data_IF_814797681251
#
_entry.id   IF_814797681251
#
_cell.length_a   1.000
_cell.length_b   1.000
_cell.length_c   1.000
_cell.angle_alpha   90.00
_cell.angle_beta   90.00
_cell.angle_gamma   90.00
#
_symmetry.space_group_name_H-M   'P 1'
#
loop_
_entity.id
_entity.type
_entity.pdbx_description
1 polymer ?
#
# COMPACT_ATOMS: atom_id res chain seq x y z
N UNK A 1 -23.61 -1.29 10.55
CA UNK A 1 -22.49 -1.69 10.82
C UNK A 1 -20.96 -2.11 9.24
N UNK A 2 -20.46 -1.27 8.95
CA UNK A 2 -20.09 -1.46 7.60
C UNK A 2 -19.03 -2.02 7.87
N UNK A 3 -18.60 -3.61 7.61
CA UNK A 3 -17.61 -3.86 7.30
C UNK A 3 -16.38 -3.55 6.64
N UNK A 4 -15.49 -2.72 7.17
CA UNK A 4 -14.12 -2.48 6.47
C UNK A 4 -13.26 -3.07 6.95
N UNK A 5 -12.44 -3.84 6.15
CA UNK A 5 -11.07 -5.02 6.55
C UNK A 5 -10.33 -3.01 6.63
N UNK A 6 -9.72 -2.80 8.15
CA UNK A 6 -8.78 -1.86 7.84
C UNK A 6 -7.58 -1.99 7.46
N UNK A 7 -7.31 -1.06 6.51
CA UNK A 7 -6.15 -1.46 5.59
C UNK A 7 -5.63 0.12 5.88
N UNK A 8 -5.84 0.54 6.82
CA UNK A 8 -4.87 1.70 8.31
C UNK A 8 -3.42 1.33 8.22
N UNK A 9 -3.34 0.16 8.17
CA UNK A 9 -2.19 0.03 8.86
C UNK A 9 -0.75 -0.33 7.41
N UNK A 10 -1.44 -0.11 6.17
CA UNK A 10 -0.44 0.63 5.44
C UNK A 10 -0.71 1.71 4.91
N UNK A 11 -1.40 2.44 5.31
CA UNK A 11 -1.76 3.95 5.28
C UNK A 11 -0.14 4.99 5.86
N UNK A 12 0.64 4.48 6.58
CA UNK A 12 1.95 4.93 6.84
C UNK A 12 2.78 4.50 5.45
N UNK A 13 2.52 3.50 5.07
CA UNK A 13 3.23 3.48 4.12
C UNK A 13 3.15 4.15 2.54
N UNK A 14 2.00 4.66 2.11
CA UNK A 14 1.38 5.53 1.26
C UNK A 14 2.22 7.26 1.87
N UNK A 15 1.97 7.15 3.09
CA UNK A 15 1.98 8.51 3.53
C UNK A 15 3.69 8.61 3.38
N UNK A 16 4.81 7.60 3.72
CA UNK A 16 6.05 7.85 3.13
C UNK A 16 6.13 7.85 2.01
N UNK A 17 5.39 7.42 1.19
CA UNK A 17 5.90 7.96 -0.29
C UNK A 17 5.28 8.79 -1.03
N UNK A 18 4.62 9.34 -0.24
CA UNK A 18 4.08 10.50 -0.71
C UNK A 18 5.13 11.70 -0.39
N UNK A 19 5.53 11.43 0.99
CA UNK A 19 6.38 12.78 1.57
C UNK A 19 8.06 12.60 0.88
N UNK A 20 8.46 11.35 0.11
CA UNK A 20 9.21 10.77 -0.62
C UNK A 20 9.21 11.08 -1.69
N UNK A 21 7.88 12.35 -2.54
CA UNK A 21 7.81 12.89 -3.91
C UNK A 21 7.23 11.92 -4.55
N UNK A 22 6.93 10.79 -4.15
CA UNK A 22 6.02 9.48 -5.52
C UNK A 22 4.31 9.89 -4.63
N UNK A 23 3.52 11.24 -5.03
CA UNK A 23 2.57 11.16 -4.81
C UNK A 23 1.20 9.76 -5.19
N UNK A 24 0.46 9.76 -4.67
CA UNK A 24 -0.75 9.14 -5.57
C UNK A 24 -1.47 9.72 -6.18
N UNK A 25 -2.19 8.67 -7.25
CA UNK A 25 -2.58 8.85 -8.18
C UNK A 25 -4.44 9.13 -7.86
N UNK A 26 -4.75 8.42 -6.22
CA UNK A 26 -5.95 9.15 -6.29
C UNK A 26 -5.91 9.89 -4.75
N UNK A 27 -7.35 10.39 -4.20
CA UNK A 27 -7.22 10.48 -3.21
C UNK A 27 -6.65 9.43 -1.74
N UNK A 28 -5.99 8.67 -2.01
CA UNK A 28 -5.90 7.06 -0.81
C UNK A 28 -6.97 6.05 -1.51
N UNK A 29 -6.86 5.10 -0.67
CA UNK A 29 -7.50 3.80 -0.68
C UNK A 29 -8.49 3.95 -1.48
N UNK A 30 -8.80 3.15 -2.49
CA UNK A 30 -10.29 2.39 -3.58
C UNK A 30 -10.63 1.41 -2.87
N UNK A 31 -11.93 1.18 -2.62
CA UNK A 31 -12.56 -0.37 -2.84
C UNK A 31 -12.99 -0.72 -3.93
N UNK A 32 -12.91 -1.84 -4.36
CA UNK A 32 -12.95 -2.70 -5.53
C UNK A 32 -13.32 -4.51 -4.93
N UNK A 33 -13.70 -4.75 -6.28
CA UNK A 33 -14.16 -6.31 -6.37
C UNK A 33 -13.10 -7.35 -5.45
N UNK A 34 -11.41 -7.13 -5.98
CA UNK A 34 -10.33 -7.65 -5.42
C UNK A 34 -9.66 -6.97 -4.41
N UNK A 35 -10.42 -5.96 -3.13
CA UNK A 35 -10.06 -5.61 -1.78
C UNK A 35 -9.88 -3.66 -2.23
N UNK A 36 -8.90 -3.56 -1.61
CA UNK A 36 -8.07 -1.51 -1.78
C UNK A 36 -7.10 -1.63 -2.05
N UNK A 37 -7.18 -0.43 -3.04
CA UNK A 37 -5.89 -0.34 -4.23
C UNK A 37 -5.40 1.57 -3.88
N UNK A 38 -4.25 1.49 -3.71
CA UNK A 38 -3.81 2.75 -3.98
C UNK A 38 -2.69 2.66 -4.86
N UNK A 39 -2.76 3.42 -6.01
CA UNK A 39 -1.86 4.14 -7.10
C UNK A 39 -1.22 4.68 -6.92
N UNK A 40 -0.08 4.60 -6.96
CA UNK A 40 1.24 5.72 -6.79
C UNK A 40 1.50 6.36 -8.34
N UNK A 41 1.95 7.95 -8.33
CA UNK A 41 2.43 8.21 -9.65
C UNK A 41 3.52 7.86 -10.34
N UNK A 42 4.78 7.61 -9.32
CA UNK A 42 6.12 7.03 -9.95
C UNK A 42 6.38 5.40 -8.90
N UNK A 43 7.30 4.71 -9.23
CA UNK A 43 7.68 3.53 -8.90
C UNK A 43 7.65 3.64 -7.46
N UNK A 44 6.98 2.57 -6.71
CA UNK A 44 7.10 2.19 -5.12
C UNK A 44 8.80 2.22 -5.13
N UNK A 45 9.49 2.83 -4.06
CA UNK A 45 10.99 2.90 -3.57
C UNK A 45 10.97 1.59 -2.17
N UNK A 46 11.26 0.92 -2.81
CA UNK A 46 11.05 -0.31 -1.41
C UNK A 46 12.12 0.16 -0.37
N UNK A 47 13.17 0.84 -0.87
CA UNK A 47 14.05 1.04 0.44
C UNK A 47 13.08 2.08 1.39
N UNK A 48 12.57 2.52 0.96
CA UNK A 48 11.44 3.93 1.60
C UNK A 48 10.56 2.92 2.71
N UNK A 49 10.00 2.07 1.83
CA UNK A 49 8.99 1.10 3.09
C UNK A 49 9.43 0.04 3.61
N UNK A 50 10.48 -0.60 3.45
CA UNK A 50 11.06 -1.89 4.07
C UNK A 50 10.96 -2.02 5.43
N UNK A 51 11.63 -0.68 6.12
CA UNK A 51 11.46 -0.48 7.68
C UNK A 51 10.00 -0.40 8.31
N UNK A 52 9.28 -0.04 7.51
CA UNK A 52 8.05 0.09 7.84
C UNK A 52 7.27 -0.96 8.26
N UNK A 53 6.93 -2.33 5.95
CA UNK A 53 7.13 -3.17 6.45
C UNK A 53 7.76 -3.89 7.19
N UNK A 54 8.45 -3.97 7.68
CA UNK A 54 9.19 -4.92 9.07
C UNK A 54 8.47 -4.18 10.73
N UNK A 55 7.88 -3.08 10.94
CA UNK A 55 7.35 -2.37 11.99
C UNK A 55 6.24 -2.75 11.79
N UNK A 56 5.31 -3.59 10.85
CA UNK A 56 4.25 -3.77 10.90
C UNK A 56 3.64 -5.12 11.40
N UNK A 57 2.74 -4.94 12.44
CA UNK A 57 1.86 -6.26 12.95
C UNK A 57 1.79 -7.49 12.02
N UNK A 58 1.43 -7.55 10.56
CA UNK A 58 1.31 -8.42 9.59
C UNK A 58 1.71 -8.24 8.78
N UNK A 59 3.39 -8.27 9.46
CA UNK A 59 4.70 -8.17 8.10
C UNK A 59 4.95 -9.34 7.27
N UNK A 60 4.40 -10.48 8.15
CA UNK A 60 4.19 -11.78 7.46
C UNK A 60 3.56 -11.44 6.21
N UNK A 61 2.11 -10.96 6.25
CA UNK A 61 1.71 -11.72 5.48
C UNK A 61 1.49 -9.57 4.55
N UNK A 62 2.52 -9.08 4.61
CA UNK A 62 2.85 -8.29 3.14
C UNK A 62 3.57 -8.76 2.42
N UNK A 63 3.64 -8.43 1.02
CA UNK A 63 4.71 -9.03 -0.07
C UNK A 63 4.80 -7.55 -1.03
N UNK A 64 6.42 -7.53 -0.81
CA UNK A 64 6.46 -6.40 -1.74
C UNK A 64 7.35 -6.79 -2.92
N UNK A 65 7.09 -6.03 -4.03
CA UNK A 65 7.64 -6.85 -5.13
C UNK A 65 7.71 -5.41 -6.38
N UNK A 66 8.00 -5.60 -7.58
CA UNK A 66 8.44 -4.68 -9.33
C UNK A 66 7.14 -3.87 -9.12
N UNK A 67 5.79 -4.60 -8.65
CA UNK A 67 4.48 -4.32 -9.11
C UNK A 67 3.71 -3.38 -8.20
N UNK A 68 4.45 -3.47 -6.84
CA UNK A 68 4.15 -2.84 -5.47
C UNK A 68 4.17 -3.46 -4.55
N UNK A 69 3.01 -2.99 -3.11
CA UNK A 69 2.95 -4.08 -2.01
C UNK A 69 1.36 -4.33 -1.82
N UNK A 70 1.65 -5.52 -1.46
CA UNK A 70 0.36 -6.77 -1.26
C UNK A 70 0.08 -7.22 -0.08
N UNK A 71 -0.62 -6.96 0.67
CA UNK A 71 -1.29 -7.07 2.02
C UNK A 71 -2.57 -8.22 1.59
N UNK A 72 -1.86 -9.44 2.35
CA UNK A 72 -2.68 -10.66 2.04
C UNK A 72 -3.90 -11.13 3.15
N UNK A 73 -3.69 -9.91 4.35
CA UNK A 73 -4.36 -9.89 5.42
C UNK A 73 -5.59 -9.00 5.16
N UNK A 74 -5.86 -8.09 4.63
CA UNK A 74 -6.88 -7.13 4.51
C UNK A 74 -7.11 -6.82 2.93
N UNK A 75 -6.41 -7.73 2.06
CA UNK A 75 -6.46 -7.82 0.94
C UNK A 75 -6.13 -6.16 0.11
N UNK A 76 -5.15 -5.65 0.95
CA UNK A 76 -4.75 -4.26 -0.21
C UNK A 76 -3.93 -4.01 -0.82
N UNK A 77 -3.88 -3.09 -1.66
CA UNK A 77 -2.39 -3.58 -2.31
C UNK A 77 -2.46 -1.44 -2.35
N UNK A 78 -0.62 -1.03 -2.77
CA UNK A 78 -0.40 -0.11 -3.36
C UNK A 78 0.53 -0.54 -4.61
N UNK A 79 -0.15 -0.43 -5.48
CA UNK A 79 0.22 -0.24 -7.13
C UNK A 79 1.70 1.04 -7.60
N UNK A 80 1.89 0.62 -8.21
CA UNK A 80 2.33 1.25 -9.24
C UNK A 80 1.82 1.23 -10.51
N UNK A 81 1.74 2.56 -11.22
CA UNK A 81 1.32 3.29 -12.16
C UNK A 81 1.33 2.33 -13.29
N UNK A 82 2.28 1.30 -13.76
CA UNK A 82 2.52 -0.14 -14.86
C UNK A 82 1.73 -0.73 -14.45
N UNK A 83 1.51 -1.55 -12.98
CA UNK A 83 1.14 -2.54 -12.68
C UNK A 83 -0.54 -3.02 -12.49
#
# INVERSE_FOLDING_TARGET
MRYSPSFDHLQPLVDALIESGNPSTSDGFRTNQGGADCVMRDLVDLQIIQPLIEADEHASKIKADAEGVHCLHCWASIRNPAG
#
